data_IF_639921619493
#
_entry.id   IF_639921619493
#
_cell.length_a   1.000
_cell.length_b   1.000
_cell.length_c   1.000
_cell.angle_alpha   90.00
_cell.angle_beta   90.00
_cell.angle_gamma   90.00
#
_symmetry.space_group_name_H-M   'P 1'
#
loop_
_entity.id
_entity.type
_entity.pdbx_description
1 polymer ?
#
# COMPACT_ATOMS: atom_id res chain seq x y z
N UNK A 1 -11.46 -13.10 46.19
CA UNK A 1 -9.94 -12.97 45.49
C UNK A 1 -10.59 -13.84 43.88
N UNK A 2 -10.02 -12.66 42.82
CA UNK A 2 -10.20 -12.64 41.44
C UNK A 2 -9.01 -13.66 41.26
N UNK A 3 -9.30 -14.46 40.29
CA UNK A 3 -8.02 -15.59 39.22
C UNK A 3 -7.35 -14.59 38.42
N UNK A 4 -5.83 -14.66 38.19
CA UNK A 4 -5.07 -13.63 37.70
C UNK A 4 -5.20 -14.06 35.88
N UNK A 5 -6.38 -15.22 35.55
CA UNK A 5 -5.90 -15.70 33.94
C UNK A 5 -7.10 -15.22 33.33
N UNK A 6 -8.03 -14.12 33.01
CA UNK A 6 -8.69 -13.64 32.05
C UNK A 6 -7.86 -11.95 31.25
N UNK A 7 -7.07 -11.98 30.64
CA UNK A 7 -6.30 -11.02 30.13
C UNK A 7 -7.07 -11.67 28.75
N UNK A 8 -7.70 -11.14 28.07
CA UNK A 8 -7.89 -11.08 26.65
C UNK A 8 -6.74 -11.11 26.17
N UNK A 9 -6.47 -12.22 24.98
CA UNK A 9 -5.58 -12.73 24.23
C UNK A 9 -5.10 -11.11 23.40
N UNK A 10 -3.79 -10.84 23.14
CA UNK A 10 -3.33 -9.93 22.90
C UNK A 10 -3.98 -9.63 21.58
N UNK A 11 -5.05 -8.36 21.17
CA UNK A 11 -5.60 -8.01 19.98
C UNK A 11 -4.20 -8.10 19.13
N UNK A 12 -4.54 -8.90 18.26
CA UNK A 12 -3.48 -8.80 16.41
C UNK A 12 -3.32 -7.43 16.23
N UNK A 13 -2.82 -6.78 16.63
CA UNK A 13 -2.42 -5.24 16.51
C UNK A 13 -2.03 -5.21 14.75
N UNK A 14 -3.05 -4.75 13.92
CA UNK A 14 -2.34 -4.45 12.79
C UNK A 14 -1.13 -3.73 12.70
N UNK A 15 -0.21 -3.85 12.09
CA UNK A 15 1.42 -3.31 12.47
C UNK A 15 1.21 -2.28 11.41
N UNK A 16 0.22 -2.39 10.44
CA UNK A 16 0.12 -1.27 9.07
C UNK A 16 -0.89 -0.18 9.52
N UNK A 17 -0.18 1.12 9.90
CA UNK A 17 -0.90 2.49 10.17
C UNK A 17 -2.03 3.15 8.84
N UNK A 18 -1.21 2.85 7.73
CA UNK A 18 -2.07 3.52 6.81
C UNK A 18 -0.81 2.89 5.33
N UNK A 19 -1.89 2.87 4.05
CA UNK A 19 -1.00 2.95 2.73
C UNK A 19 -1.65 4.25 1.92
N UNK A 20 -0.58 4.24 1.33
CA UNK A 20 -0.82 5.58 0.10
C UNK A 20 -0.01 4.86 -1.48
N UNK A 21 -1.12 5.48 -2.05
CA UNK A 21 -1.01 5.26 -3.65
C UNK A 21 -0.82 7.15 -4.43
N UNK A 22 0.29 6.73 -5.60
CA UNK A 22 0.48 8.18 -6.13
C UNK A 22 0.50 8.01 -7.78
N UNK A 23 0.08 8.37 -8.78
CA UNK A 23 0.98 8.03 -9.47
C UNK A 23 0.74 9.45 -10.90
N UNK A 24 0.89 9.45 -12.01
CA UNK A 24 0.98 11.35 -12.69
C UNK A 24 0.21 10.14 -14.00
N UNK A 25 -1.05 11.03 -14.17
CA UNK A 25 -1.13 10.25 -15.96
C UNK A 25 -0.96 12.14 -16.35
N UNK A 26 -0.26 11.46 -17.81
CA UNK A 26 0.02 12.60 -18.77
C UNK A 26 -1.04 12.73 -19.73
N UNK A 27 -1.11 13.78 -20.09
CA UNK A 27 -1.94 14.24 -21.32
C UNK A 27 -2.30 12.85 -22.68
N UNK A 28 -1.52 11.97 -22.55
CA UNK A 28 -1.89 10.63 -23.51
C UNK A 28 -2.59 9.43 -22.56
N UNK A 29 -2.43 9.55 -21.15
CA UNK A 29 -2.96 8.43 -20.43
C UNK A 29 -4.29 9.13 -20.18
N UNK A 30 -5.32 7.55 -19.93
CA UNK A 30 -6.77 8.52 -19.39
C UNK A 30 -6.41 8.41 -17.56
N UNK A 31 -6.29 9.77 -17.38
CA UNK A 31 -6.40 10.15 -15.57
C UNK A 31 -7.49 9.34 -14.68
N UNK A 32 -8.88 9.23 -15.31
CA UNK A 32 -10.16 8.92 -14.66
C UNK A 32 -9.82 7.08 -14.92
N UNK A 33 -9.12 6.47 -15.94
CA UNK A 33 -8.77 4.80 -15.25
C UNK A 33 -7.61 4.86 -15.04
N UNK A 34 -6.63 5.40 -14.68
CA UNK A 34 -6.25 5.63 -13.11
C UNK A 34 -6.27 5.64 -12.21
N UNK A 35 -7.43 7.05 -11.94
CA UNK A 35 -7.99 7.04 -10.46
C UNK A 35 -8.80 5.79 -10.11
N UNK A 36 -9.98 4.85 -11.20
CA UNK A 36 -10.34 3.89 -10.77
C UNK A 36 -9.69 2.88 -10.76
N UNK A 37 -8.62 2.42 -11.26
CA UNK A 37 -7.62 1.95 -10.77
C UNK A 37 -6.61 2.14 -9.24
N UNK A 38 -6.36 3.08 -9.16
CA UNK A 38 -6.66 3.53 -7.52
C UNK A 38 -7.20 3.09 -6.47
N UNK A 39 -8.38 3.88 -6.84
CA UNK A 39 -9.87 3.39 -6.24
C UNK A 39 -10.49 1.76 -6.19
N UNK A 40 -9.80 1.12 -6.82
CA UNK A 40 -10.08 -0.20 -6.53
C UNK A 40 -8.75 -0.56 -6.07
N UNK A 41 -7.39 -0.16 -6.47
CA UNK A 41 -6.20 -0.58 -5.19
C UNK A 41 -6.48 -0.25 -3.74
N UNK A 42 -7.38 1.19 -3.70
CA UNK A 42 -7.29 1.53 -2.06
C UNK A 42 -8.33 0.82 -1.67
N UNK A 43 -9.77 0.57 -2.15
CA UNK A 43 -10.78 0.14 -1.82
C UNK A 43 -11.80 0.94 -1.44
N UNK A 44 -11.84 2.04 -1.59
CA UNK A 44 -12.14 3.51 -1.63
C UNK A 44 -12.49 4.49 -2.53
N UNK A 45 -13.56 4.33 -2.88
CA UNK A 45 -13.20 5.53 -3.99
C UNK A 45 -13.32 6.96 -3.98
N UNK A 46 -14.43 7.15 -2.86
CA UNK A 46 -14.13 8.69 -2.00
C UNK A 46 -12.68 8.51 -1.80
N UNK A 47 -11.45 8.53 -1.36
CA UNK A 47 -10.25 8.36 -1.45
C UNK A 47 -9.52 8.77 -2.13
N UNK A 48 -9.75 8.95 -3.23
CA UNK A 48 -9.25 9.26 -4.38
C UNK A 48 -9.45 10.45 -4.84
N UNK A 49 -8.23 11.47 -5.24
CA UNK A 49 -7.81 12.84 -5.21
C UNK A 49 -7.49 13.03 -6.35
N UNK A 50 -7.82 13.99 -7.30
CA UNK A 50 -7.19 14.64 -8.37
C UNK A 50 -6.79 16.35 -8.27
N UNK A 51 -5.86 16.08 -8.78
CA UNK A 51 -4.81 17.54 -8.40
C UNK A 51 -4.47 17.66 -9.93
N UNK A 52 -5.14 19.23 -10.79
CA UNK A 52 -4.70 18.91 -12.15
C UNK A 52 -4.03 20.25 -12.01
N UNK A 53 -2.70 20.13 -12.60
CA UNK A 53 -1.88 21.19 -12.45
C UNK A 53 -1.36 21.52 -13.93
N UNK A 54 -0.97 22.87 -13.92
CA UNK A 54 -0.78 23.12 -15.26
C UNK A 54 0.64 22.99 -15.27
N UNK A 55 1.67 22.27 -15.86
CA UNK A 55 2.95 22.45 -15.59
C UNK A 55 3.26 23.77 -16.53
N UNK A 56 4.70 24.62 -15.49
CA UNK A 56 5.48 26.05 -16.16
C UNK A 56 5.17 26.15 -17.36
N UNK A 57 5.98 25.32 -18.49
CA UNK A 57 6.11 25.50 -19.64
C UNK A 57 5.50 23.83 -20.56
N UNK A 58 5.10 22.83 -19.60
CA UNK A 58 4.60 21.58 -20.21
C UNK A 58 3.42 21.16 -20.36
N UNK A 59 2.79 19.70 -21.09
CA UNK A 59 1.55 19.45 -20.68
C UNK A 59 1.06 19.70 -20.08
N UNK A 60 -0.71 19.22 -20.34
CA UNK A 60 -1.13 18.58 -18.20
C UNK A 60 -0.43 17.78 -18.16
N UNK A 61 -0.55 17.97 -16.56
CA UNK A 61 -0.54 16.63 -15.72
C UNK A 61 -1.52 16.35 -14.80
N UNK A 62 -1.93 15.17 -14.41
CA UNK A 62 -2.94 15.02 -13.22
C UNK A 62 -2.22 14.07 -12.37
N UNK A 63 -1.69 14.46 -11.07
CA UNK A 63 -1.79 13.85 -10.31
C UNK A 63 -2.94 13.24 -9.81
N UNK A 64 -3.13 11.89 -9.20
CA UNK A 64 -4.23 11.11 -8.79
C UNK A 64 -3.31 10.08 -7.54
N UNK A 65 -3.79 10.50 -6.14
CA UNK A 65 -3.34 10.36 -4.93
C UNK A 65 -4.77 9.43 -4.12
N UNK A 66 -4.51 8.46 -3.25
CA UNK A 66 -4.91 8.03 -2.55
C UNK A 66 -4.64 7.87 -1.17
N UNK A 67 -5.20 7.61 0.18
CA UNK A 67 -5.01 7.14 1.46
C UNK A 67 -5.85 6.50 2.14
N UNK A 68 -5.39 5.43 2.71
CA UNK A 68 -6.41 4.81 3.65
C UNK A 68 -6.80 5.54 5.06
N UNK A 69 -8.46 5.52 4.48
CA UNK A 69 -8.74 5.73 6.08
C UNK A 69 -8.78 4.90 7.72
N UNK A 70 -8.39 3.57 7.58
CA UNK A 70 -7.99 3.02 8.69
C UNK A 70 -7.08 2.07 8.07
N UNK A 71 -6.34 1.24 9.57
CA UNK A 71 -5.34 0.18 9.63
C UNK A 71 -6.02 -0.90 8.74
N UNK A 72 -7.27 -1.47 8.79
CA UNK A 72 -7.61 -2.54 8.54
C UNK A 72 -8.13 -2.22 6.80
N UNK A 73 -8.13 -0.93 6.38
CA UNK A 73 -8.46 -0.71 4.81
C UNK A 73 -6.94 -0.54 4.33
N UNK A 74 -5.93 -0.37 4.81
CA UNK A 74 -4.64 -0.24 4.79
C UNK A 74 -4.24 -1.85 4.29
N UNK A 75 -4.27 -2.76 5.35
CA UNK A 75 -4.22 -4.26 5.19
C UNK A 75 -4.86 -4.66 4.33
N UNK A 76 -6.20 -4.23 3.45
CA UNK A 76 -7.14 -5.13 2.39
C UNK A 76 -6.10 -4.55 1.50
N UNK A 77 -5.33 -3.42 1.09
CA UNK A 77 -5.14 -2.71 -0.08
C UNK A 77 -4.05 -3.25 -0.11
N UNK A 78 -3.13 -3.19 0.83
CA UNK A 78 -1.54 -3.76 0.94
C UNK A 78 -2.05 -5.47 0.39
N UNK A 79 -3.27 -6.08 0.83
CA UNK A 79 -3.54 -7.65 0.62
C UNK A 79 -3.35 -7.66 -1.09
N UNK A 80 -4.15 -6.84 -1.77
CA UNK A 80 -4.29 -6.77 -3.04
C UNK A 80 -3.22 -6.73 -3.80
N UNK A 81 -2.10 -6.40 -3.64
CA UNK A 81 -0.74 -6.89 -4.64
C UNK A 81 -0.46 -8.09 -4.07
N UNK A 82 -1.20 -9.21 -3.98
CA UNK A 82 -1.02 -10.40 -4.00
C UNK A 82 -0.13 -10.87 -3.64
N UNK A 83 0.00 -12.37 -3.67
CA UNK A 83 1.08 -13.57 -2.70
C UNK A 83 2.80 -13.00 -3.16
N UNK A 84 2.63 -13.28 -4.56
CA UNK A 84 3.87 -12.78 -5.23
C UNK A 84 4.46 -11.95 -4.75
N UNK A 85 4.20 -10.40 -4.67
CA UNK A 85 4.61 -8.94 -4.42
C UNK A 85 4.45 -8.92 -2.92
N UNK A 86 3.74 -9.21 -1.91
CA UNK A 86 4.02 -9.61 -0.57
C UNK A 86 5.01 -10.13 -0.40
N UNK A 87 5.21 -11.40 -0.61
CA UNK A 87 6.79 -12.50 -0.42
C UNK A 87 7.82 -11.18 -1.11
N UNK A 88 7.96 -11.08 -2.09
CA UNK A 88 9.11 -10.16 -2.30
C UNK A 88 9.06 -8.88 -1.89
N UNK A 89 8.41 -8.02 -1.51
CA UNK A 89 8.15 -6.56 -0.75
C UNK A 89 9.00 -7.54 0.41
N UNK A 90 8.58 -8.10 1.64
CA UNK A 90 9.00 -8.91 2.64
C UNK A 90 10.19 -9.39 2.67
N UNK A 91 10.73 -9.94 1.23
CA UNK A 91 12.43 -10.64 1.50
C UNK A 91 13.55 -9.20 1.32
N UNK A 92 12.85 -8.35 0.46
CA UNK A 92 13.38 -6.91 0.30
C UNK A 92 13.12 -5.63 1.50
N UNK A 93 12.18 -5.78 2.76
CA UNK A 93 12.20 -4.74 3.15
C UNK A 93 13.35 -3.77 3.92
N UNK A 94 14.06 -4.47 3.95
CA UNK A 94 15.28 -3.88 4.95
C UNK A 94 15.76 -2.97 3.55
N UNK A 95 15.67 -3.06 2.70
CA UNK A 95 16.34 -1.90 1.32
C UNK A 95 15.22 -1.39 0.74
N UNK A 96 13.84 -1.34 1.15
CA UNK A 96 12.97 -0.84 0.40
C UNK A 96 12.45 0.02 1.77
N UNK A 97 12.34 0.09 3.09
CA UNK A 97 12.24 0.14 4.23
C UNK A 97 13.18 1.64 4.46
N UNK A 98 12.31 2.65 4.98
CA UNK A 98 13.00 4.48 5.51
C UNK A 98 13.41 3.87 6.89
N UNK A 99 13.77 4.51 7.70
CA UNK A 99 13.98 5.43 9.27
C UNK A 99 12.95 5.14 9.52
N UNK A 100 11.59 6.42 9.16
CA UNK A 100 10.55 6.07 9.49
C UNK A 100 9.59 5.13 9.29
N UNK A 101 10.10 3.52 8.93
CA UNK A 101 9.37 2.52 8.92
C UNK A 101 7.99 2.54 8.07
N UNK A 102 8.83 3.42 6.75
CA UNK A 102 7.78 3.25 5.35
C UNK A 102 8.39 2.43 4.37
N UNK A 103 7.85 1.43 4.23
CA UNK A 103 7.74 0.39 2.91
C UNK A 103 7.81 0.97 1.48
N UNK A 104 8.88 1.81 0.82
CA UNK A 104 8.52 2.25 -0.78
C UNK A 104 8.64 1.27 -1.47
N UNK A 105 7.45 1.59 -2.56
CA UNK A 105 7.62 0.11 -3.72
C UNK A 105 6.84 1.03 -4.93
N UNK A 106 7.05 0.36 -6.16
CA UNK A 106 6.58 1.20 -7.30
C UNK A 106 5.88 -0.39 -8.36
N UNK A 107 4.59 0.18 -8.67
CA UNK A 107 3.82 -1.08 -9.55
C UNK A 107 3.64 -0.60 -10.95
N UNK A 108 3.50 -0.95 -12.13
CA UNK A 108 3.06 -0.83 -13.38
C UNK A 108 1.97 -0.62 -13.56
N UNK A 109 1.97 0.62 -13.98
CA UNK A 109 0.09 1.06 -14.31
C UNK A 109 -0.83 0.47 -14.88
N UNK A 110 -0.07 -0.51 -15.99
CA UNK A 110 -0.60 -1.43 -16.47
C UNK A 110 -1.47 -2.56 -15.68
N UNK A 111 -0.51 -2.95 -15.24
CA UNK A 111 -0.84 -4.02 -14.24
C UNK A 111 -1.97 -3.61 -13.25
N UNK A 112 -1.96 -2.30 -12.79
CA UNK A 112 -2.67 -1.86 -11.85
C UNK A 112 -3.69 -1.32 -12.31
N UNK A 113 -4.23 -1.02 -13.40
CA UNK A 113 -5.16 -0.91 -14.39
C UNK A 113 -5.90 -2.25 -15.15
N UNK A 114 -5.08 -3.35 -15.12
CA UNK A 114 -5.83 -4.70 -15.58
C UNK A 114 -5.84 -5.66 -14.28
N UNK A 115 -5.77 -4.67 -13.04
CA UNK A 115 -6.48 -5.30 -11.55
C UNK A 115 -5.81 -6.76 -11.21
N UNK A 116 -4.26 -6.68 -11.52
CA UNK A 116 -3.21 -7.56 -11.19
C UNK A 116 -2.00 -6.75 -10.53
N UNK A 117 -1.43 -6.06 -9.54
CA UNK A 117 -0.93 -5.87 -9.75
C UNK A 117 0.65 -6.49 -9.67
N UNK A 118 1.79 -5.77 -10.54
CA UNK A 118 3.37 -6.12 -10.55
C UNK A 118 4.00 -5.16 -10.21
N UNK A 119 5.31 -5.32 -8.91
CA UNK A 119 6.18 -4.92 -9.01
C UNK A 119 6.86 -4.06 -9.86
N UNK A 120 7.33 -2.83 -9.77
CA UNK A 120 7.88 -2.59 -11.42
C UNK A 120 9.49 -2.81 -11.38
N UNK A 121 10.21 -2.95 -11.66
CA UNK A 121 11.45 -3.67 -12.11
C UNK A 121 12.27 -2.03 -12.46
N UNK A 122 13.40 -1.74 -12.16
CA UNK A 122 14.00 -0.52 -12.95
C UNK A 122 13.10 0.97 -12.84
N UNK A 123 13.54 1.39 -14.34
CA UNK A 123 13.30 2.94 -14.12
C UNK A 123 12.48 3.10 -15.94
N UNK A 124 11.70 1.99 -16.25
CA UNK A 124 10.87 2.28 -17.01
C UNK A 124 9.07 2.08 -17.34
N UNK A 125 8.80 2.81 -17.92
CA UNK A 125 7.71 3.09 -17.94
C UNK A 125 6.46 3.92 -16.57
N UNK A 126 5.46 4.29 -16.78
CA UNK A 126 4.42 5.18 -15.74
C UNK A 126 4.21 3.90 -14.34
N UNK A 127 4.59 4.18 -13.21
CA UNK A 127 4.30 3.86 -12.16
C UNK A 127 3.35 3.98 -11.27
N UNK A 128 3.09 3.29 -10.30
CA UNK A 128 1.88 3.74 -8.92
C UNK A 128 2.85 3.77 -7.77
N UNK A 129 3.53 4.58 -7.24
CA UNK A 129 3.96 4.72 -6.20
C UNK A 129 3.41 4.31 -4.89
N UNK A 130 3.67 3.37 -4.03
CA UNK A 130 3.14 2.38 -3.15
C UNK A 130 4.30 3.18 -2.03
N UNK A 131 3.48 3.67 -0.85
CA UNK A 131 4.14 4.05 0.39
C UNK A 131 3.05 3.12 1.66
N UNK A 132 3.83 1.62 2.24
CA UNK A 132 2.94 1.22 3.43
C UNK A 132 4.00 1.56 4.86
N UNK A 133 3.17 2.67 5.80
CA UNK A 133 3.61 2.93 7.00
C UNK A 133 3.06 1.98 8.14
N UNK A 134 3.81 1.60 8.52
CA UNK A 134 4.03 0.67 9.82
C UNK A 134 4.52 1.00 11.37
N UNK A 135 3.83 0.84 11.90
CA UNK A 135 3.69 0.93 13.17
C UNK A 135 4.54 0.23 14.06
N UNK A 136 5.84 0.28 14.78
CA UNK A 136 6.67 -0.46 15.37
C UNK A 136 6.68 0.22 16.76
N UNK A 137 5.87 -0.75 18.20
CA UNK A 137 5.90 -0.53 19.29
C UNK A 137 6.99 -0.61 20.03
N UNK A 138 7.67 0.15 21.28
CA UNK A 138 8.58 0.06 21.86
C UNK A 138 7.97 -1.39 22.91
N UNK A 139 8.88 -1.97 23.20
CA UNK A 139 9.42 -3.52 23.78
C UNK A 139 8.53 -4.60 23.08
N UNK A 140 8.71 -4.85 21.93
CA UNK A 140 8.72 -5.45 21.12
C UNK A 140 9.38 -5.93 19.62
N UNK A 141 10.07 -6.55 19.34
CA UNK A 141 10.74 -7.19 18.28
C UNK A 141 10.60 -5.81 16.66
N UNK A 142 10.66 -4.81 16.07
CA UNK A 142 10.69 -4.72 15.12
C UNK A 142 10.22 -5.93 13.81
N UNK A 143 11.46 -6.33 13.82
CA UNK A 143 11.25 -7.65 12.94
C UNK A 143 10.10 -8.41 13.39
N UNK A 144 9.63 -8.87 14.14
CA UNK A 144 8.10 -9.73 14.55
C UNK A 144 7.19 -8.97 13.86
N UNK A 145 6.68 -7.71 14.27
CA UNK A 145 5.89 -6.95 14.23
C UNK A 145 5.37 -7.16 12.38
N UNK A 146 6.78 -6.74 11.86
CA UNK A 146 6.82 -6.18 10.52
C UNK A 146 6.28 -7.28 9.98
N UNK A 147 6.71 -8.74 10.26
CA UNK A 147 6.23 -10.28 9.94
C UNK A 147 5.33 -10.63 10.14
N UNK A 148 4.63 -9.93 11.41
CA UNK A 148 3.15 -10.26 11.29
C UNK A 148 2.25 -9.67 10.82
N UNK A 149 2.33 -8.42 10.22
CA UNK A 149 1.72 -7.66 9.50
C UNK A 149 1.55 -8.31 7.77
N UNK A 150 2.63 -8.83 7.56
CA UNK A 150 2.51 -9.22 6.42
C UNK A 150 2.33 -10.56 5.90
N UNK A 151 2.00 -11.18 7.35
CA UNK A 151 1.28 -12.97 7.79
C UNK A 151 -0.01 -12.36 7.65
N UNK A 152 -0.73 -11.88 8.43
CA UNK A 152 -2.14 -10.98 8.62
C UNK A 152 -2.49 -10.91 6.75
N UNK A 153 -1.39 -9.77 6.26
CA UNK A 153 -2.09 -9.40 4.56
C UNK A 153 -1.78 -10.97 3.67
N UNK A 154 -1.10 -11.72 4.08
CA UNK A 154 -1.48 -13.29 3.52
C UNK A 154 -2.43 -13.94 3.68
N UNK A 155 -2.95 -13.72 5.04
CA UNK A 155 -4.50 -14.18 5.60
C UNK A 155 -5.59 -14.21 4.72
N UNK A 156 -5.45 -13.02 4.57
CA UNK A 156 -6.48 -12.04 3.85
C UNK A 156 -7.18 -12.65 2.36
N UNK A 157 -5.61 -13.28 1.59
CA UNK A 157 -5.89 -13.54 0.10
C UNK A 157 -6.31 -15.21 0.21
N UNK A 158 -6.40 -15.83 1.30
CA UNK A 158 -6.42 -17.27 1.50
C UNK A 158 -8.11 -17.17 1.79
N UNK A 159 -8.57 -16.13 2.61
CA UNK A 159 -10.18 -16.38 2.64
C UNK A 159 -11.15 -15.87 1.06
N UNK A 160 -10.59 -15.49 0.36
CA UNK A 160 -11.22 -15.41 -0.69
C UNK A 160 -11.75 -16.39 -2.20
#
# INVERSE_FOLDING_TARGET
MRQPHDLPAPRKDVGLHHITWRATASALSSADVLADAIAWLIGDAEAVELDRSTSYHGPELTLVTASSASKRKALQSLAKLGEANLKQLQSEMKQRMDDQHVLHFRLTIDSVVEGEPKLAIGSATGTVKGQAKFEVYSGRSEEEQLENTFIEAHELLKGK
#
